data_IF_890730218156
#
_entry.id   IF_890730218156
#
_cell.length_a   1.000
_cell.length_b   1.000
_cell.length_c   1.000
_cell.angle_alpha   90.00
_cell.angle_beta   90.00
_cell.angle_gamma   90.00
#
_symmetry.space_group_name_H-M   'P 1'
#
loop_
_entity.id
_entity.type
_entity.pdbx_description
1 polymer ?
#
# COMPACT_ATOMS: atom_id res chain seq x y z
N UNK A 1 24.20 18.52 -73.66
CA UNK A 1 23.62 19.73 -73.73
C UNK A 1 23.16 20.10 -72.25
N UNK A 2 23.58 21.56 -72.03
CA UNK A 2 24.22 22.44 -72.23
C UNK A 2 23.54 23.83 -71.90
N UNK A 3 23.94 24.32 -70.96
CA UNK A 3 23.55 25.93 -71.12
C UNK A 3 22.71 26.46 -69.72
N UNK A 4 23.70 27.22 -68.60
CA UNK A 4 22.79 27.63 -67.77
C UNK A 4 23.14 29.51 -68.28
N UNK A 5 23.22 30.75 -68.27
CA UNK A 5 22.22 31.27 -66.99
C UNK A 5 21.53 33.10 -67.60
N UNK A 6 21.45 33.63 -66.66
CA UNK A 6 21.67 35.24 -66.28
C UNK A 6 20.50 36.09 -65.24
N UNK A 7 20.48 36.60 -64.64
CA UNK A 7 21.26 38.00 -63.94
C UNK A 7 20.67 38.75 -63.20
N UNK A 8 21.22 39.11 -61.91
CA UNK A 8 21.66 39.42 -61.07
C UNK A 8 20.09 41.03 -60.83
N UNK A 9 20.21 41.25 -59.41
CA UNK A 9 20.68 43.10 -59.14
C UNK A 9 20.64 43.22 -57.57
N UNK A 10 21.63 43.58 -57.14
CA UNK A 10 22.08 44.00 -55.70
C UNK A 10 21.34 45.29 -55.37
N UNK A 11 20.94 45.39 -54.02
CA UNK A 11 21.54 46.66 -53.05
C UNK A 11 21.81 46.34 -51.82
N UNK A 12 23.23 46.94 -51.01
CA UNK A 12 23.83 47.32 -49.78
C UNK A 12 23.09 48.94 -49.88
N UNK A 13 23.10 48.99 -48.51
CA UNK A 13 23.56 50.70 -47.69
C UNK A 13 23.41 49.89 -45.91
N UNK A 14 24.36 49.84 -45.70
CA UNK A 14 25.15 51.11 -45.24
C UNK A 14 25.18 51.32 -43.22
N UNK A 15 25.55 51.68 -42.56
CA UNK A 15 25.80 51.72 -40.61
C UNK A 15 25.16 53.20 -40.53
N UNK A 16 24.47 53.66 -39.86
CA UNK A 16 25.27 54.48 -38.71
C UNK A 16 25.09 54.58 -37.04
N UNK A 17 26.27 54.58 -36.56
CA UNK A 17 26.24 54.59 -35.40
C UNK A 17 25.98 56.56 -34.56
N UNK A 18 25.05 55.67 -33.33
CA UNK A 18 25.02 57.01 -32.16
C UNK A 18 25.21 56.62 -30.98
N UNK A 19 26.03 56.53 -29.72
CA UNK A 19 25.81 56.38 -28.61
C UNK A 19 25.70 57.33 -27.83
N UNK A 20 24.62 56.78 -26.68
CA UNK A 20 24.22 57.75 -25.49
C UNK A 20 25.00 56.83 -24.16
N UNK A 21 26.48 57.30 -24.39
CA UNK A 21 26.76 57.18 -22.48
C UNK A 21 25.88 58.04 -21.50
N UNK A 22 25.73 57.72 -20.36
CA UNK A 22 25.93 58.22 -18.94
C UNK A 22 25.51 57.04 -17.75
N UNK A 23 26.39 57.14 -16.91
CA UNK A 23 26.56 57.16 -15.88
C UNK A 23 25.71 55.83 -14.82
N UNK A 24 27.03 55.36 -13.99
CA UNK A 24 26.57 54.65 -12.91
C UNK A 24 25.94 55.26 -11.96
N UNK A 25 25.11 54.50 -11.48
CA UNK A 25 25.30 54.64 -9.56
C UNK A 25 24.80 52.67 -9.01
N UNK A 26 25.66 52.91 -8.46
CA UNK A 26 25.86 51.38 -7.80
C UNK A 26 25.02 50.97 -7.15
N UNK A 27 24.39 49.64 -6.80
CA UNK A 27 23.91 49.44 -5.51
C UNK A 27 23.87 47.58 -5.59
N UNK A 28 24.39 47.41 -5.17
CA UNK A 28 24.15 45.71 -4.60
C UNK A 28 23.26 44.30 -4.95
N UNK A 29 23.74 43.95 -5.92
CA UNK A 29 23.36 42.23 -5.46
C UNK A 29 23.81 41.46 -6.30
N UNK A 30 25.57 41.00 -6.38
CA UNK A 30 25.79 39.90 -6.22
C UNK A 30 25.12 38.75 -6.36
N UNK A 31 24.59 38.39 -7.14
CA UNK A 31 24.00 37.02 -6.67
C UNK A 31 25.38 35.72 -7.26
N UNK A 32 26.10 35.28 -6.31
CA UNK A 32 26.91 34.55 -6.55
C UNK A 32 26.25 33.29 -7.06
N UNK A 33 27.04 33.00 -8.48
CA UNK A 33 27.03 31.98 -9.39
C UNK A 33 28.24 30.98 -8.21
N UNK A 34 27.91 30.10 -7.26
CA UNK A 34 28.56 29.09 -6.96
C UNK A 34 27.96 27.91 -7.76
N UNK A 35 28.74 27.68 -8.85
CA UNK A 35 28.98 26.59 -9.48
C UNK A 35 29.69 25.24 -8.63
N UNK A 36 28.37 25.03 -8.12
CA UNK A 36 29.01 23.42 -6.98
C UNK A 36 29.21 22.21 -7.82
N UNK A 37 30.40 22.23 -7.81
CA UNK A 37 31.16 20.40 -8.52
C UNK A 37 29.90 19.51 -7.36
N UNK A 38 29.07 18.63 -8.53
CA UNK A 38 28.53 17.75 -7.99
C UNK A 38 29.53 16.50 -7.38
N UNK A 39 29.40 17.10 -5.74
CA UNK A 39 29.77 16.26 -5.04
C UNK A 39 28.74 14.77 -5.26
N UNK A 40 29.13 13.57 -5.15
CA UNK A 40 28.84 12.25 -4.91
C UNK A 40 28.08 12.18 -3.71
N UNK A 41 27.05 12.74 -3.39
CA UNK A 41 26.54 12.94 -1.79
C UNK A 41 26.24 11.30 -1.10
N UNK A 42 26.77 10.47 -0.63
CA UNK A 42 26.73 9.51 0.22
C UNK A 42 25.44 9.63 1.43
N UNK A 43 24.73 8.84 0.56
CA UNK A 43 22.93 9.07 0.64
C UNK A 43 23.30 8.98 2.51
N UNK A 44 22.11 9.41 2.65
CA UNK A 44 21.68 8.77 4.44
C UNK A 44 21.22 7.60 4.80
N UNK A 45 22.09 6.28 4.01
CA UNK A 45 21.12 5.27 4.06
C UNK A 45 22.49 4.00 5.16
N UNK A 46 22.00 3.33 5.83
CA UNK A 46 20.39 2.62 5.04
C UNK A 46 19.19 3.44 5.53
N UNK A 47 18.62 3.07 5.53
CA UNK A 47 17.04 3.78 5.99
C UNK A 47 15.97 2.85 5.77
N UNK A 48 14.84 2.67 6.70
CA UNK A 48 13.78 2.13 6.97
C UNK A 48 12.53 2.61 7.14
N UNK A 49 12.04 2.16 6.01
CA UNK A 49 10.59 2.87 6.75
C UNK A 49 8.98 1.87 6.47
N UNK A 50 8.38 2.35 7.35
CA UNK A 50 6.96 1.21 7.30
C UNK A 50 5.72 1.70 7.69
N UNK A 51 4.43 1.22 6.98
CA UNK A 51 3.35 1.94 7.31
C UNK A 51 3.47 1.51 9.04
N UNK A 52 2.26 2.58 9.31
CA UNK A 52 1.61 2.78 11.06
C UNK A 52 3.31 2.95 11.81
N UNK A 53 3.10 3.01 13.36
CA UNK A 53 3.53 3.39 14.79
C UNK A 53 4.45 2.14 14.59
N UNK A 54 4.72 1.17 14.34
CA UNK A 54 5.55 -0.56 14.21
C UNK A 54 6.90 -0.12 14.51
N UNK A 55 7.02 0.44 15.35
CA UNK A 55 8.42 0.77 16.04
C UNK A 55 9.46 -0.55 15.85
N UNK A 56 9.09 -1.68 16.59
CA UNK A 56 9.74 -3.15 17.01
C UNK A 56 9.77 -3.30 15.43
N UNK A 57 8.94 -3.64 14.46
CA UNK A 57 9.36 -4.15 13.04
C UNK A 57 10.68 -3.38 12.67
N UNK A 58 10.75 -1.69 12.78
CA UNK A 58 11.61 -0.55 11.81
C UNK A 58 12.86 -1.49 12.90
N UNK A 59 12.59 -1.73 14.13
CA UNK A 59 14.47 -1.77 14.56
C UNK A 59 14.75 -2.80 14.54
N UNK A 60 14.04 -4.15 13.66
CA UNK A 60 14.15 -5.51 13.52
C UNK A 60 14.82 -5.81 12.31
N UNK A 61 14.48 -4.74 11.20
CA UNK A 61 14.69 -4.41 9.74
C UNK A 61 16.18 -3.44 9.98
N UNK A 62 16.34 -2.75 11.27
CA UNK A 62 17.31 -1.71 11.38
C UNK A 62 18.72 -2.46 11.86
N UNK A 63 18.18 -3.09 12.96
CA UNK A 63 19.33 -4.36 12.78
C UNK A 63 20.02 -5.49 12.51
N UNK A 64 19.67 -5.67 11.35
CA UNK A 64 20.10 -6.64 10.26
C UNK A 64 20.81 -5.81 9.37
N UNK A 65 19.77 -4.37 9.00
CA UNK A 65 20.43 -3.62 7.71
C UNK A 65 22.25 -2.88 7.96
N UNK A 66 21.94 -2.24 9.57
CA UNK A 66 23.19 -1.99 10.20
C UNK A 66 24.26 -2.71 10.51
N UNK A 67 24.06 -4.30 10.82
CA UNK A 67 25.10 -4.88 11.00
C UNK A 67 26.32 -4.42 10.53
N UNK A 68 27.24 -4.96 11.22
CA UNK A 68 28.99 -4.75 10.83
C UNK A 68 29.29 -5.79 10.67
N UNK A 69 29.72 -5.97 8.96
CA UNK A 69 29.79 -7.70 8.47
C UNK A 69 29.81 -7.56 7.37
N UNK A 70 29.07 -9.00 6.57
CA UNK A 70 28.03 -9.10 5.59
C UNK A 70 26.57 -8.65 6.05
N UNK A 71 26.70 -7.35 5.76
CA UNK A 71 25.65 -6.57 5.91
C UNK A 71 24.07 -7.57 5.24
N UNK A 72 23.01 -7.81 6.13
CA UNK A 72 21.98 -8.63 5.82
C UNK A 72 21.61 -7.46 4.62
N UNK A 73 21.02 -8.37 3.89
CA UNK A 73 20.49 -7.94 2.10
C UNK A 73 19.02 -6.94 2.65
N UNK A 74 18.80 -5.79 1.57
CA UNK A 74 17.88 -5.32 1.84
C UNK A 74 16.24 -5.95 1.83
N UNK A 75 16.53 -7.27 1.25
CA UNK A 75 15.30 -8.39 1.11
C UNK A 75 15.72 -9.07 2.64
N UNK A 76 16.78 -9.51 3.02
CA UNK A 76 16.63 -9.99 4.16
C UNK A 76 16.25 -8.45 5.44
N UNK A 77 16.42 -7.62 5.71
CA UNK A 77 16.28 -7.01 6.08
C UNK A 77 14.70 -6.65 6.11
N UNK A 78 14.01 -6.22 5.14
CA UNK A 78 12.14 -6.81 4.93
C UNK A 78 11.85 -7.97 5.50
N UNK A 79 12.48 -8.92 5.62
CA UNK A 79 11.65 -10.10 5.78
C UNK A 79 11.99 -10.06 7.62
N UNK A 80 13.07 -9.79 8.17
CA UNK A 80 13.32 -9.41 9.54
C UNK A 80 12.28 -8.38 10.21
N UNK A 81 12.27 -7.37 9.45
CA UNK A 81 10.79 -6.64 9.94
C UNK A 81 9.42 -7.06 9.96
N UNK A 82 9.27 -7.04 8.40
CA UNK A 82 7.77 -7.97 8.77
C UNK A 82 7.58 -8.86 9.38
N UNK A 83 8.41 -10.17 9.43
CA UNK A 83 8.26 -11.10 10.63
C UNK A 83 8.48 -10.90 11.89
N UNK A 84 9.23 -9.88 12.22
CA UNK A 84 8.90 -9.11 13.71
C UNK A 84 7.04 -8.30 14.39
N UNK A 85 6.74 -8.08 12.57
CA UNK A 85 5.43 -7.34 12.95
C UNK A 85 4.70 -8.54 12.81
N UNK A 86 4.62 -9.88 12.02
CA UNK A 86 3.61 -11.15 12.58
C UNK A 86 3.99 -11.61 13.57
N UNK A 87 4.77 -11.96 14.40
CA UNK A 87 5.23 -12.10 15.85
C UNK A 87 4.19 -11.45 16.54
N UNK A 88 4.82 -10.40 16.61
CA UNK A 88 4.30 -9.21 17.74
C UNK A 88 2.98 -9.28 17.69
N UNK A 89 1.91 -9.54 16.59
CA UNK A 89 0.90 -9.46 16.30
C UNK A 89 0.41 -7.87 15.80
N UNK A 90 0.99 -6.91 15.21
CA UNK A 90 0.98 -5.53 15.18
C UNK A 90 -0.13 -5.34 14.95
N UNK A 91 -0.74 -4.20 16.13
CA UNK A 91 -2.18 -3.91 15.73
C UNK A 91 -3.12 -5.07 16.22
N UNK A 92 -2.82 -6.37 16.28
CA UNK A 92 -3.67 -7.57 16.13
C UNK A 92 -4.41 -8.11 14.52
N UNK A 93 -3.84 -7.14 13.52
CA UNK A 93 -4.04 -7.42 12.06
C UNK A 93 -3.29 -7.92 11.37
N UNK A 94 -2.09 -8.34 11.45
CA UNK A 94 -1.35 -9.05 10.91
C UNK A 94 -0.36 -10.28 12.13
N UNK A 95 -0.44 -11.47 11.26
CA UNK A 95 0.41 -12.60 11.86
C UNK A 95 -0.60 -13.82 12.46
N UNK A 96 -0.99 -14.60 13.31
CA UNK A 96 -1.42 -15.38 13.79
C UNK A 96 -2.08 -14.92 14.52
N UNK A 97 -3.70 -14.82 14.37
CA UNK A 97 -4.99 -14.97 15.73
C UNK A 97 -5.34 -13.11 14.86
N UNK A 98 -5.21 -12.30 13.68
CA UNK A 98 -5.42 -11.44 13.20
C UNK A 98 -6.90 -11.17 12.22
N UNK A 99 -7.65 -10.69 11.88
CA UNK A 99 -8.61 -10.62 11.59
C UNK A 99 -9.21 -12.14 10.34
N UNK A 100 -10.06 -12.54 11.57
CA UNK A 100 -10.40 -13.88 10.84
C UNK A 100 -12.06 -13.77 9.81
N UNK A 101 -12.17 -14.38 8.97
CA UNK A 101 -12.57 -14.25 7.58
C UNK A 101 -14.11 -14.62 7.92
N UNK A 102 -15.19 -14.56 7.52
CA UNK A 102 -16.57 -14.60 7.85
C UNK A 102 -16.40 -16.06 8.50
N UNK A 103 -15.88 -17.22 8.12
CA UNK A 103 -15.83 -18.58 8.47
C UNK A 103 -15.20 -18.77 9.82
N UNK A 104 -14.24 -17.68 10.42
CA UNK A 104 -13.71 -17.55 11.28
C UNK A 104 -12.28 -17.79 11.05
N UNK A 105 -11.93 -17.85 9.92
CA UNK A 105 -10.39 -18.57 9.55
C UNK A 105 -9.46 -17.39 9.43
N UNK A 106 -7.97 -17.47 9.81
CA UNK A 106 -7.16 -16.76 9.62
C UNK A 106 -6.37 -17.24 8.33
N UNK A 107 -6.25 -16.11 7.46
CA UNK A 107 -5.30 -16.28 6.27
C UNK A 107 -3.83 -15.35 6.32
N UNK A 108 -3.02 -15.48 5.44
CA UNK A 108 -2.04 -14.36 5.63
C UNK A 108 -1.76 -14.11 3.50
N UNK A 109 -1.87 -12.56 3.39
CA UNK A 109 -0.95 -12.32 2.32
C UNK A 109 0.27 -11.69 2.71
N UNK A 110 0.89 -11.73 1.74
CA UNK A 110 1.98 -11.20 1.94
C UNK A 110 3.14 -11.09 0.49
N UNK A 111 3.91 -10.24 0.10
CA UNK A 111 4.78 -9.70 -0.73
C UNK A 111 6.10 -9.85 -0.71
N UNK A 112 6.98 -10.17 -1.22
CA UNK A 112 8.73 -9.57 -1.44
C UNK A 112 8.99 -8.80 -2.34
N UNK A 113 9.97 -8.06 -2.59
CA UNK A 113 10.41 -7.62 -3.78
C UNK A 113 11.74 -6.98 -3.57
N UNK A 114 12.61 -7.47 -4.26
CA UNK A 114 14.11 -7.26 -4.54
C UNK A 114 13.81 -5.97 -5.64
N UNK A 115 14.27 -4.40 -5.61
CA UNK A 115 14.39 -3.83 -6.73
C UNK A 115 15.32 -3.71 -7.60
N UNK A 116 16.21 -4.25 -7.35
CA UNK A 116 17.57 -4.69 -7.95
C UNK A 116 17.84 -5.76 -9.12
N UNK A 117 17.11 -6.57 -9.04
CA UNK A 117 16.69 -7.90 -10.34
C UNK A 117 15.45 -7.67 -10.52
N UNK A 118 14.70 -6.44 -9.79
CA UNK A 118 12.46 -6.63 -10.15
C UNK A 118 11.91 -8.09 -9.94
N UNK A 119 12.69 -9.10 -9.17
CA UNK A 119 12.34 -10.27 -8.69
C UNK A 119 11.47 -10.12 -7.69
N UNK A 120 10.29 -10.89 -7.55
CA UNK A 120 8.74 -10.97 -6.23
C UNK A 120 8.93 -12.23 -6.58
N UNK A 121 8.28 -12.47 -4.88
CA UNK A 121 7.76 -13.69 -3.85
C UNK A 121 6.41 -13.12 -3.53
N UNK A 122 5.34 -13.86 -3.75
CA UNK A 122 4.11 -13.86 -3.18
C UNK A 122 3.12 -14.74 -2.59
N UNK A 123 2.60 -14.64 -1.52
CA UNK A 123 1.52 -15.55 -1.15
C UNK A 123 0.38 -14.97 -0.83
N UNK A 124 -0.89 -15.58 -1.35
CA UNK A 124 -2.25 -15.28 -0.81
C UNK A 124 -3.07 -16.25 -0.28
N UNK A 125 -3.96 -15.92 0.23
CA UNK A 125 -5.09 -16.59 0.74
C UNK A 125 -4.62 -17.55 1.93
N UNK A 126 -3.31 -17.46 2.31
CA UNK A 126 -2.19 -18.68 2.57
C UNK A 126 -2.74 -19.37 4.15
N UNK A 127 -2.87 -20.56 3.99
CA UNK A 127 -3.56 -21.01 5.39
C UNK A 127 -2.38 -21.96 6.18
N UNK A 128 -2.86 -21.70 7.58
CA UNK A 128 -1.99 -22.52 8.47
C UNK A 128 -0.53 -22.79 8.74
N UNK A 129 -0.03 -21.24 8.26
CA UNK A 129 1.37 -21.14 8.27
C UNK A 129 2.04 -19.16 8.92
N UNK A 130 2.82 -19.23 9.77
CA UNK A 130 2.46 -17.80 10.78
C UNK A 130 3.25 -17.40 9.97
N UNK A 131 4.53 -17.56 9.24
CA UNK A 131 5.63 -16.74 8.36
C UNK A 131 5.14 -16.44 6.93
N UNK A 132 4.57 -15.71 6.65
CA UNK A 132 4.38 -15.19 5.61
C UNK A 132 4.87 -14.56 4.48
N UNK A 133 5.50 -13.64 4.87
CA UNK A 133 6.96 -12.55 4.54
C UNK A 133 7.92 -13.72 4.44
N UNK A 134 8.21 -14.82 4.93
CA UNK A 134 9.34 -15.76 4.85
C UNK A 134 8.92 -16.61 3.50
N UNK A 135 7.30 -17.28 3.51
CA UNK A 135 6.99 -18.15 2.59
C UNK A 135 7.18 -17.10 1.20
N UNK A 136 6.77 -15.89 1.36
CA UNK A 136 7.01 -14.98 0.09
C UNK A 136 8.23 -15.11 -0.50
N UNK A 137 9.07 -14.69 0.19
CA UNK A 137 10.80 -15.00 0.10
C UNK A 137 11.30 -16.73 -0.52
N UNK A 138 10.68 -17.42 -0.16
CA UNK A 138 10.82 -18.65 -0.53
C UNK A 138 10.17 -18.91 -2.26
N UNK A 139 9.01 -18.30 -2.39
CA UNK A 139 8.56 -18.32 -3.44
C UNK A 139 9.64 -17.15 -4.66
N UNK A 140 10.06 -16.29 -4.07
CA UNK A 140 11.14 -15.45 -4.90
C UNK A 140 12.08 -16.31 -5.01
N UNK A 141 12.83 -17.09 -3.96
CA UNK A 141 13.44 -17.43 -4.56
C UNK A 141 14.28 -19.05 -5.35
N UNK A 142 12.67 -19.81 -5.05
CA UNK A 142 12.89 -20.94 -5.19
C UNK A 142 12.03 -21.89 -6.80
N UNK A 143 11.15 -20.80 -6.95
CA UNK A 143 10.34 -21.05 -8.22
C UNK A 143 10.70 -19.76 -9.14
N UNK A 144 10.25 -20.13 -10.31
CA UNK A 144 10.48 -19.00 -11.72
C UNK A 144 8.55 -18.47 -11.71
N UNK A 145 8.17 -18.86 -10.55
CA UNK A 145 6.64 -17.87 -10.38
C UNK A 145 6.36 -16.61 -9.28
N UNK A 146 5.73 -16.04 -9.54
CA UNK A 146 5.56 -14.95 -8.49
C UNK A 146 4.34 -15.25 -7.44
N UNK A 147 3.50 -15.69 -7.59
CA UNK A 147 2.51 -15.57 -6.49
C UNK A 147 2.01 -17.19 -6.75
N UNK A 148 2.08 -17.20 -5.34
CA UNK A 148 1.14 -18.62 -4.74
C UNK A 148 -0.11 -18.82 -4.06
N UNK A 149 -1.19 -19.29 -3.65
CA UNK A 149 -2.48 -19.20 -3.41
C UNK A 149 -2.68 -20.52 -2.89
N UNK A 150 -3.54 -19.98 -1.53
CA UNK A 150 -4.70 -20.58 -0.69
C UNK A 150 -3.68 -22.07 -0.05
N UNK A 151 -4.16 -23.47 -0.14
CA UNK A 151 -3.64 -24.23 0.54
C UNK A 151 -2.40 -24.64 -0.31
N UNK A 152 -2.12 -24.29 -1.51
CA UNK A 152 -1.44 -25.06 -2.10
C UNK A 152 0.00 -24.17 -2.08
N UNK A 153 -0.19 -22.77 -1.83
CA UNK A 153 1.30 -21.92 -0.81
C UNK A 153 1.41 -22.96 0.28
N UNK A 154 1.04 -22.99 0.94
CA UNK A 154 0.76 -23.45 2.24
C UNK A 154 1.21 -25.02 2.23
N UNK A 155 1.65 -25.79 1.34
CA UNK A 155 1.83 -27.22 0.67
C UNK A 155 3.49 -27.08 0.35
N UNK A 156 3.73 -25.85 -0.42
CA UNK A 156 4.61 -25.12 -0.90
C UNK A 156 5.47 -24.78 0.40
N UNK A 157 5.43 -24.05 1.43
CA UNK A 157 5.86 -23.34 2.47
C UNK A 157 6.43 -24.92 3.43
N UNK A 158 5.65 -25.46 3.18
CA UNK A 158 5.62 -26.67 4.04
C UNK A 158 7.04 -27.35 3.15
N UNK A 159 7.03 -27.76 2.20
CA UNK A 159 7.64 -28.16 1.57
C UNK A 159 9.19 -28.09 1.75
N UNK A 160 9.07 -26.81 1.61
CA UNK A 160 10.51 -25.26 2.08
C UNK A 160 10.77 -25.47 3.31
N UNK A 161 10.18 -26.34 4.16
CA UNK A 161 11.01 -25.99 5.68
C UNK A 161 10.28 -25.18 6.42
N UNK A 162 9.15 -24.43 6.07
CA UNK A 162 8.38 -23.84 6.94
C UNK A 162 7.36 -24.62 8.11
N UNK A 163 7.47 -24.64 9.12
CA UNK A 163 6.07 -25.18 10.74
C UNK A 163 5.44 -25.12 10.41
N UNK A 164 4.09 -26.09 9.70
CA UNK A 164 2.89 -25.97 9.81
C UNK A 164 2.71 -27.71 9.78
N UNK A 165 0.78 -27.69 9.35
CA UNK A 165 0.14 -26.42 9.57
C UNK A 165 0.14 -26.50 10.67
N UNK A 166 -0.13 -24.69 11.19
CA UNK A 166 -0.35 -24.55 12.50
C UNK A 166 -2.33 -23.85 12.63
N UNK A 167 -2.65 -23.92 13.49
CA UNK A 167 -3.91 -23.61 13.82
C UNK A 167 -3.50 -21.78 14.20
N UNK A 168 -3.96 -21.32 13.30
CA UNK A 168 -4.09 -19.60 13.41
C UNK A 168 -4.84 -18.96 14.23
N UNK A 169 -6.06 -19.68 14.43
CA UNK A 169 -6.57 -18.94 16.09
C UNK A 169 -6.50 -18.45 16.51
N UNK A 170 -6.94 -16.78 17.34
CA UNK A 170 -5.95 -16.98 19.09
C UNK A 170 -7.87 -16.88 19.56
N UNK A 171 -7.52 -16.73 20.81
CA UNK A 171 -8.84 -16.19 21.50
C UNK A 171 -9.56 -14.75 21.26
N UNK A 172 -8.80 -14.05 20.76
CA UNK A 172 -9.29 -12.51 20.58
C UNK A 172 -10.21 -13.05 19.30
N UNK A 173 -9.54 -13.53 18.20
CA UNK A 173 -10.08 -13.75 16.91
C UNK A 173 -11.70 -14.69 17.23
N UNK A 174 -11.26 -15.61 17.88
CA UNK A 174 -12.15 -16.55 18.30
C UNK A 174 -13.56 -15.41 18.99
N UNK A 175 -13.34 -14.92 19.64
CA UNK A 175 -14.26 -13.91 19.97
C UNK A 175 -15.14 -12.90 19.44
N UNK A 176 -14.11 -11.99 18.64
CA UNK A 176 -14.18 -11.09 18.06
C UNK A 176 -15.43 -12.03 17.02
N UNK A 177 -14.98 -13.15 16.17
CA UNK A 177 -15.79 -13.37 14.61
C UNK A 177 -17.20 -14.17 16.05
N UNK A 178 -16.84 -14.70 17.26
CA UNK A 178 -18.37 -14.91 17.85
C UNK A 178 -19.45 -13.99 18.11
N UNK A 179 -18.95 -12.94 18.62
CA UNK A 179 -19.87 -11.78 18.57
C UNK A 179 -20.51 -11.19 17.30
N UNK A 180 -19.58 -10.95 16.11
CA UNK A 180 -19.84 -10.28 14.87
C UNK A 180 -21.35 -12.37 14.78
N UNK A 181 -20.76 -12.96 15.02
CA UNK A 181 -21.79 -14.13 14.65
C UNK A 181 -23.22 -13.91 15.20
N UNK A 182 -23.20 -13.56 16.26
CA UNK A 182 -23.88 -13.28 17.17
C UNK A 182 -25.13 -11.86 16.81
N UNK A 183 -24.45 -11.13 16.32
CA UNK A 183 -25.00 -9.75 15.70
C UNK A 183 -25.32 -9.57 14.47
N UNK A 184 -25.99 -11.07 13.48
CA UNK A 184 -26.06 -11.41 12.25
C UNK A 184 -25.40 -11.26 11.45
N UNK A 185 -24.06 -11.35 11.00
CA UNK A 185 -23.58 -11.17 10.68
C UNK A 185 -22.98 -9.86 9.88
N UNK A 186 -22.95 -9.11 10.82
CA UNK A 186 -23.40 -7.32 10.20
C UNK A 186 -21.85 -6.63 11.01
N UNK A 187 -21.44 -5.45 10.04
CA UNK A 187 -21.33 -5.72 8.87
C UNK A 187 -20.54 -6.45 8.20
N UNK A 188 -20.68 -6.49 6.94
CA UNK A 188 -19.95 -7.73 6.05
C UNK A 188 -19.89 -6.90 4.43
N UNK A 189 -19.22 -7.89 3.94
CA UNK A 189 -18.85 -7.41 2.40
C UNK A 189 -19.68 -7.81 1.08
N UNK A 190 -20.86 -8.50 1.32
CA UNK A 190 -21.71 -9.07 0.26
C UNK A 190 -22.54 -8.05 -0.09
N UNK A 191 -22.48 -7.68 -1.26
CA UNK A 191 -23.34 -6.67 -2.05
C UNK A 191 -24.50 -7.26 -2.67
N UNK A 192 -25.36 -7.09 -2.92
CA UNK A 192 -26.46 -7.54 -3.78
C UNK A 192 -27.06 -9.02 -3.47
N UNK A 193 -26.96 -9.60 -2.52
CA UNK A 193 -27.39 -10.48 -2.17
C UNK A 193 -28.27 -10.65 -0.91
N UNK A 194 -29.25 -11.91 -1.10
CA UNK A 194 -30.22 -12.25 0.36
C UNK A 194 -28.83 -13.64 0.77
N UNK A 195 -29.12 -13.24 2.11
CA UNK A 195 -28.88 -14.74 2.86
C UNK A 195 -29.51 -15.78 3.48
N UNK A 196 -29.14 -16.66 3.40
CA UNK A 196 -30.14 -18.21 3.44
C UNK A 196 -29.99 -18.01 5.57
N UNK A 197 -30.97 -17.40 5.98
CA UNK A 197 -30.68 -17.26 6.97
C UNK A 197 -30.32 -15.78 7.82
N UNK A 198 -29.57 -15.75 8.58
CA UNK A 198 -28.58 -14.24 9.24
C UNK A 198 -27.49 -13.91 8.30
N UNK A 199 -26.58 -15.55 7.84
CA UNK A 199 -25.20 -15.67 7.94
C UNK A 199 -24.67 -16.22 6.43
N UNK A 200 -25.66 -16.04 5.79
CA UNK A 200 -25.97 -16.77 4.47
C UNK A 200 -25.55 -18.46 4.93
N UNK A 201 -25.25 -19.47 3.29
CA UNK A 201 -25.00 -19.16 1.97
C UNK A 201 -25.52 -17.82 1.55
N UNK A 202 -25.04 -17.06 0.59
CA UNK A 202 -25.44 -15.65 0.38
C UNK A 202 -26.29 -16.04 -1.14
N UNK A 203 -26.92 -15.62 -1.73
CA UNK A 203 -27.80 -15.89 -3.37
C UNK A 203 -27.82 -14.15 -4.09
N UNK A 204 -27.26 -14.19 -4.74
CA UNK A 204 -28.12 -13.00 -5.41
C UNK A 204 -29.28 -12.87 -5.62
N UNK A 205 -29.37 -11.37 -5.74
CA UNK A 205 -31.08 -11.04 -6.20
C UNK A 205 -31.45 -11.56 -7.75
N UNK A 206 -32.16 -11.69 -7.83
CA UNK A 206 -32.73 -12.20 -8.92
C UNK A 206 -34.05 -10.79 -8.79
N UNK A 207 -33.07 -10.03 -10.31
CA UNK A 207 -33.24 -8.88 -10.57
C UNK A 207 -33.88 -9.32 -11.85
N UNK A 208 -35.60 -8.84 -11.99
CA UNK A 208 -36.50 -9.33 -13.08
C UNK A 208 -35.74 -8.47 -14.72
N UNK A 209 -35.07 -9.32 -15.85
CA UNK A 209 -35.10 -8.23 -16.68
C UNK A 209 -35.90 -7.26 -17.24
N UNK A 210 -35.85 -6.11 -16.78
CA UNK A 210 -36.86 -5.00 -17.33
C UNK A 210 -37.05 -3.89 -16.59
N UNK A 211 -37.07 -4.23 -15.12
CA UNK A 211 -36.88 -3.47 -13.83
C UNK A 211 -36.03 -2.41 -13.65
N UNK A 212 -36.55 -0.94 -13.72
CA UNK A 212 -35.16 -0.10 -12.89
C UNK A 212 -34.46 0.11 -11.61
N UNK A 213 -33.05 0.05 -11.40
CA UNK A 213 -32.56 0.27 -9.80
C UNK A 213 -33.31 0.38 -9.07
N UNK A 214 -34.20 1.73 -9.27
CA UNK A 214 -35.63 2.03 -8.29
C UNK A 214 -36.00 0.73 -7.54
N UNK A 215 -36.61 -1.01 -8.51
CA UNK A 215 -37.39 -1.32 -7.94
C UNK A 215 -36.60 -2.21 -7.27
N UNK A 216 -35.00 -2.30 -7.41
CA UNK A 216 -34.24 -3.26 -6.44
C UNK A 216 -34.49 -3.06 -4.71
N UNK A 217 -34.10 -1.48 -4.70
CA UNK A 217 -34.48 -1.01 -3.40
C UNK A 217 -35.54 -0.99 -2.75
N UNK A 218 -36.84 -1.20 -3.28
CA UNK A 218 -38.50 -1.75 -2.95
C UNK A 218 -38.70 -2.93 -2.39
N UNK A 219 -37.86 -4.17 -3.43
CA UNK A 219 -37.52 -5.40 -3.12
C UNK A 219 -36.63 -5.40 -2.23
N UNK A 220 -35.81 -5.11 -1.78
CA UNK A 220 -34.99 -4.95 -0.47
C UNK A 220 -35.88 -4.46 0.75
N UNK A 221 -36.62 -3.81 0.29
CA UNK A 221 -37.48 -3.14 1.83
C UNK A 221 -38.71 -3.95 1.93
N UNK A 222 -38.86 -5.05 0.77
CA UNK A 222 -39.65 -5.69 1.37
C UNK A 222 -39.55 -6.71 1.87
N UNK A 223 -38.25 -7.64 1.40
CA UNK A 223 -38.17 -8.80 1.98
C UNK A 223 -36.58 -8.46 3.70
N UNK A 224 -36.78 -7.44 3.48
CA UNK A 224 -35.82 -7.17 5.31
C UNK A 224 -37.64 -7.00 6.26
N UNK A 225 -38.38 -6.00 5.42
CA UNK A 225 -39.90 -5.80 6.15
C UNK A 225 -40.56 -7.00 6.57
N UNK A 226 -40.40 -8.09 5.91
CA UNK A 226 -41.13 -9.53 6.60
C UNK A 226 -40.04 -10.16 8.19
N UNK A 227 -38.71 -9.84 7.92
CA UNK A 227 -38.20 -10.42 9.08
C UNK A 227 -38.22 -9.82 10.58
N UNK A 228 -38.93 -8.71 10.71
CA UNK A 228 -39.48 -8.06 11.72
C UNK A 228 -39.97 -7.17 12.55
N UNK A 229 -41.79 -8.21 12.07
CA UNK A 229 -42.38 -7.64 12.59
C UNK A 229 -42.86 -8.29 13.97
N UNK A 230 -41.92 -8.30 14.93
CA UNK A 230 -42.14 -8.66 16.64
C UNK A 230 -41.35 -7.79 17.53
N UNK A 231 -40.73 -6.57 17.46
CA UNK A 231 -39.84 -5.80 18.32
C UNK A 231 -40.02 -4.57 17.57
N UNK A 232 -41.02 -3.47 17.94
CA UNK A 232 -40.92 -2.01 18.09
C UNK A 232 -42.24 -1.54 17.98
N UNK A 233 -42.68 -1.48 19.53
CA UNK A 233 -43.63 -0.42 19.94
C UNK A 233 -43.08 0.62 21.02
N UNK A 234 -43.10 1.84 20.71
CA UNK A 234 -41.98 2.81 21.42
C UNK A 234 -40.40 2.80 21.77
N UNK A 235 -40.20 3.40 20.94
CA UNK A 235 -39.75 5.49 21.07
C UNK A 235 -38.66 5.71 20.14
N UNK A 236 -38.74 6.96 19.86
CA UNK A 236 -38.03 8.07 18.64
C UNK A 236 -36.77 7.99 19.01
N UNK A 237 -36.00 7.44 17.79
CA UNK A 237 -34.48 8.32 17.14
C UNK A 237 -34.23 6.54 16.18
N UNK A 238 -34.87 6.88 15.34
CA UNK A 238 -34.15 6.06 14.00
C UNK A 238 -33.38 6.85 13.14
N UNK A 239 -32.56 7.44 13.06
CA UNK A 239 -31.63 7.75 12.09
C UNK A 239 -31.51 6.41 11.06
N UNK A 240 -31.61 6.75 9.84
CA UNK A 240 -31.38 5.60 8.66
C UNK A 240 -29.78 5.55 8.59
N UNK A 241 -29.79 3.64 10.03
CA UNK A 241 -28.62 3.51 9.43
C UNK A 241 -27.93 3.44 8.20
N UNK A 242 -27.16 4.34 8.27
CA UNK A 242 -26.21 4.82 7.32
C UNK A 242 -25.40 3.28 6.36
N UNK A 243 -25.31 2.60 5.26
CA UNK A 243 -24.67 1.27 5.38
C UNK A 243 -23.52 1.38 4.98
N UNK A 244 -22.93 3.01 4.83
CA UNK A 244 -21.71 3.18 4.85
C UNK A 244 -21.19 3.50 5.80
N UNK A 245 -21.04 2.55 7.32
CA UNK A 245 -20.29 2.35 8.56
C UNK A 245 -19.65 1.36 8.11
N UNK A 246 -18.10 2.19 7.76
CA UNK A 246 -17.09 1.99 7.17
C UNK A 246 -16.75 0.40 7.67
N UNK A 247 -16.41 -0.90 6.95
CA UNK A 247 -16.27 -2.07 7.28
C UNK A 247 -14.59 -2.14 7.91
N UNK A 248 -13.70 -1.27 6.88
CA UNK A 248 -12.42 -0.94 6.88
C UNK A 248 -12.32 0.32 7.53
N UNK A 249 -11.73 0.22 9.06
CA UNK A 249 -10.46 1.49 9.93
C UNK A 249 -9.27 0.87 10.27
N UNK A 250 -8.67 1.47 11.19
CA UNK A 250 -7.48 1.49 11.42
C UNK A 250 -7.16 0.02 12.43
N UNK A 251 -8.36 -0.17 12.83
CA UNK A 251 -8.51 -1.24 13.75
C UNK A 251 -9.14 -2.60 13.21
N UNK A 252 -9.32 -2.68 11.83
CA UNK A 252 -10.14 -3.85 11.22
C UNK A 252 -9.55 -3.73 9.66
N UNK A 253 -8.50 -3.57 9.05
CA UNK A 253 -7.64 -3.34 8.27
C UNK A 253 -6.19 -2.52 8.37
N UNK A 254 -5.51 -2.71 9.01
CA UNK A 254 -4.45 -2.57 8.86
C UNK A 254 -3.14 -3.57 8.52
N UNK A 255 -1.85 -2.95 7.39
CA UNK A 255 -1.25 -3.51 6.77
C UNK A 255 0.18 -2.93 7.01
N UNK A 256 1.38 -4.24 7.53
CA UNK A 256 2.48 -3.33 7.16
C UNK A 256 2.66 -3.90 5.70
N UNK A 257 3.27 -2.72 5.30
CA UNK A 257 3.95 -2.14 4.42
C UNK A 257 5.35 -2.03 4.86
N UNK A 258 6.58 -2.38 4.62
CA UNK A 258 7.94 -1.81 4.48
C UNK A 258 8.55 -1.58 3.30
N UNK A 259 9.73 -0.69 3.19
CA UNK A 259 10.96 -0.85 2.29
C UNK A 259 12.15 -0.25 3.42
N UNK A 260 13.20 -0.95 2.67
CA UNK A 260 14.37 -0.98 3.24
C UNK A 260 15.31 -0.20 2.01
N UNK A 261 16.19 0.72 2.53
CA UNK A 261 17.12 0.87 1.01
C UNK A 261 18.63 0.49 2.31
N UNK A 262 19.36 -0.51 1.57
CA UNK A 262 20.51 -0.45 2.56
C UNK A 262 21.80 0.54 2.24
N UNK A 263 22.90 -0.38 3.17
CA UNK A 263 24.02 0.67 2.57
C UNK A 263 25.08 0.84 1.27
N UNK A 264 24.31 0.24 0.93
CA UNK A 264 25.17 0.33 -0.99
C UNK A 264 24.10 1.01 -1.68
N UNK A 265 22.82 1.00 -1.17
CA UNK A 265 21.75 1.78 -1.60
C UNK A 265 20.82 0.75 -2.35
N UNK A 266 20.75 -0.55 -2.25
CA UNK A 266 20.06 -1.28 -2.27
C UNK A 266 18.49 -1.69 -2.34
N UNK A 267 17.43 -1.04 -2.99
CA UNK A 267 16.36 -1.10 -2.46
C UNK A 267 15.40 -2.68 -2.33
N UNK A 268 14.74 -2.56 -1.46
CA UNK A 268 13.93 -3.57 -1.02
C UNK A 268 12.45 -3.54 -0.69
N UNK A 269 11.19 -3.79 -1.02
CA UNK A 269 10.02 -3.97 -0.13
C UNK A 269 9.64 -5.14 0.85
N UNK A 270 8.40 -4.95 1.17
CA UNK A 270 7.61 -6.42 1.56
C UNK A 270 6.73 -5.60 2.61
N UNK A 271 5.63 -6.58 2.43
CA UNK A 271 4.38 -6.38 3.35
C UNK A 271 3.74 -7.82 3.57
N UNK A 272 3.00 -7.93 4.59
CA UNK A 272 2.27 -8.69 5.38
C UNK A 272 1.24 -8.20 5.71
N UNK A 273 0.07 -8.99 5.95
CA UNK A 273 -1.51 -8.43 6.32
C UNK A 273 -2.43 -10.40 6.57
N UNK A 274 -3.12 -9.76 7.39
CA UNK A 274 -4.24 -10.81 7.12
C UNK A 274 -5.66 -10.20 6.39
N UNK A 275 -5.91 -9.32 5.92
CA UNK A 275 -6.48 -8.29 4.96
C UNK A 275 -7.86 -8.27 5.85
N UNK A 276 -9.11 -8.13 5.46
CA UNK A 276 -10.04 -7.25 5.95
C UNK A 276 -10.67 -8.33 6.88
N UNK A 277 -11.15 -7.73 8.10
CA UNK A 277 -11.73 -8.27 9.32
C UNK A 277 -13.10 -9.15 8.74
N UNK A 278 -13.47 -10.13 8.89
CA UNK A 278 -14.90 -10.78 8.05
C UNK A 278 -14.99 -10.68 6.18
N UNK A 279 -13.53 -11.00 6.24
CA UNK A 279 -13.59 -10.82 4.51
C UNK A 279 -14.38 -12.34 4.22
N UNK A 280 -14.89 -12.14 2.81
CA UNK A 280 -15.61 -13.20 2.40
C UNK A 280 -14.24 -14.14 2.16
N UNK A 281 -14.31 -15.50 2.64
CA UNK A 281 -13.47 -16.34 2.18
C UNK A 281 -12.81 -16.77 0.77
N UNK A 282 -11.80 -16.87 0.88
CA UNK A 282 -10.79 -16.61 -0.14
C UNK A 282 -10.15 -14.88 -1.07
N UNK A 283 -11.21 -13.99 -0.37
CA UNK A 283 -10.73 -12.39 -0.66
C UNK A 283 -9.42 -12.32 -0.64
N UNK A 284 -8.51 -12.07 -1.42
CA UNK A 284 -6.96 -11.10 -1.40
C UNK A 284 -7.38 -10.21 -1.97
N UNK A 285 -6.46 -9.13 -0.75
CA UNK A 285 -6.24 -7.63 -0.29
C UNK A 285 -5.42 -7.25 -1.72
N UNK A 286 -4.85 -5.92 -1.48
CA UNK A 286 -3.52 -5.70 -2.26
C UNK A 286 -2.41 -6.02 -2.05
N UNK A 287 -2.41 -6.45 -0.29
CA UNK A 287 -0.86 -6.80 -0.05
C UNK A 287 -0.35 -7.78 -0.75
N UNK A 288 -0.57 -8.58 -1.07
CA UNK A 288 0.27 -9.59 -2.12
C UNK A 288 0.30 -8.79 -3.85
N UNK A 289 -0.03 -7.73 -3.60
CA UNK A 289 -0.08 -7.36 -5.78
C UNK A 289 0.84 -6.30 -5.29
N UNK A 290 1.95 -6.92 -6.70
CA UNK A 290 3.02 -6.14 -6.48
C UNK A 290 2.51 -4.61 -7.22
N UNK A 291 3.13 -3.26 -6.79
CA UNK A 291 2.76 -2.66 -7.23
C UNK A 291 1.28 -1.51 -6.54
N UNK A 292 0.26 -2.47 -5.62
CA UNK A 292 -0.68 -1.87 -4.95
C UNK A 292 -0.18 -1.60 -3.55
N UNK A 293 0.24 -2.48 -3.17
CA UNK A 293 0.91 -2.77 -1.51
C UNK A 293 2.64 -2.17 -1.54
N UNK A 294 3.06 -2.28 -2.16
CA UNK A 294 4.42 -1.93 -2.22
C UNK A 294 5.01 -1.73 -3.80
N UNK A 295 5.81 -1.36 -3.91
CA UNK A 295 6.81 -1.56 -5.02
C UNK A 295 8.40 -0.76 -4.78
N UNK A 296 9.35 -1.29 -5.06
CA UNK A 296 10.76 -0.92 -5.19
C UNK A 296 11.24 -0.93 -6.63
N UNK A 297 12.33 -0.04 -6.86
CA UNK A 297 12.85 -0.12 -7.94
C UNK A 297 14.10 0.71 -7.55
N UNK A 298 15.55 0.00 -8.22
CA UNK A 298 16.72 0.22 -7.26
C UNK A 298 17.30 1.86 -7.79
N UNK A 299 17.05 2.37 -9.27
CA UNK A 299 17.08 3.19 -9.92
C UNK A 299 16.04 4.56 -9.52
N UNK A 300 14.73 4.26 -8.48
CA UNK A 300 14.10 5.42 -8.57
C UNK A 300 13.86 5.85 -6.53
N UNK A 301 13.43 4.19 -6.29
CA UNK A 301 12.75 4.46 -4.78
C UNK A 301 11.99 3.60 -4.51
N UNK A 302 11.19 3.71 -2.96
CA UNK A 302 10.59 2.84 -2.58
C UNK A 302 9.30 2.97 -2.25
N UNK A 303 7.81 2.17 -2.11
CA UNK A 303 6.68 3.13 -2.03
C UNK A 303 5.94 1.92 -0.98
N UNK A 304 5.58 2.29 0.02
CA UNK A 304 4.69 0.90 0.76
C UNK A 304 2.93 1.64 1.00
N UNK A 305 2.09 0.81 1.10
CA UNK A 305 0.38 1.20 1.51
C UNK A 305 -0.39 0.38 2.24
N UNK A 306 -1.27 1.46 2.73
CA UNK A 306 -2.22 0.46 3.77
C UNK A 306 -3.76 1.45 3.03
N UNK A 307 -4.71 0.82 3.51
CA UNK A 307 -6.32 0.68 3.13
C UNK A 307 -7.11 -0.15 2.85
N UNK A 308 -8.29 0.45 2.20
CA UNK A 308 -9.16 -0.31 1.57
C UNK A 308 -8.19 -1.35 0.27
N UNK A 309 -7.71 -2.45 0.33
CA UNK A 309 -6.96 -3.53 -0.39
C UNK A 309 -7.90 -3.60 -2.00
N UNK A 310 -9.51 -3.44 -1.73
CA UNK A 310 -9.95 -3.99 -2.55
C UNK A 310 -10.18 -2.71 -3.62
N UNK A 311 -10.23 -1.28 -3.06
CA UNK A 311 -9.87 -0.34 -4.14
C UNK A 311 -8.05 0.46 -4.40
N UNK A 312 -7.78 -0.17 -3.57
CA UNK A 312 -6.45 0.20 -3.71
C UNK A 312 -5.62 -0.72 -5.08
N UNK A 313 -5.84 -1.57 -5.04
CA UNK A 313 -5.10 -2.54 -6.19
C UNK A 313 -5.94 -2.67 -7.73
N UNK A 314 -6.64 -1.47 -7.73
CA UNK A 314 -7.51 -1.43 -8.62
C UNK A 314 -6.51 -0.11 -9.43
N UNK A 315 -5.99 0.67 -8.93
CA UNK A 315 -5.34 1.75 -8.77
C UNK A 315 -3.58 1.17 -9.29
N UNK A 316 -2.99 0.75 -8.57
CA UNK A 316 -1.77 0.53 -8.44
C UNK A 316 -0.84 1.47 -7.43
N UNK A 317 -1.04 1.96 -6.30
CA UNK A 317 -0.83 3.10 -6.16
C UNK A 317 0.76 3.43 -6.03
N UNK A 318 1.53 2.25 -5.73
CA UNK A 318 2.58 1.79 -5.53
C UNK A 318 3.85 2.18 -6.86
N UNK A 319 3.22 1.08 -7.54
CA UNK A 319 3.65 1.22 -9.28
C UNK A 319 3.53 3.24 -9.47
N UNK A 320 2.20 3.55 -9.24
CA UNK A 320 2.14 4.83 -9.72
C UNK A 320 2.62 6.23 -8.85
N UNK A 321 3.41 5.86 -7.59
CA UNK A 321 4.38 6.50 -7.14
C UNK A 321 5.38 6.29 -7.15
N UNK A 322 6.18 5.27 -7.58
CA UNK A 322 7.58 4.86 -7.97
C UNK A 322 7.70 5.95 -9.63
N UNK A 323 6.70 5.68 -10.76
CA UNK A 323 6.75 5.98 -12.13
C UNK A 323 6.18 7.37 -11.74
N UNK A 324 5.58 8.28 -11.40
CA UNK A 324 6.01 9.87 -11.16
C UNK A 324 7.08 10.36 -10.67
N UNK A 325 7.74 9.51 -9.96
CA UNK A 325 8.93 9.87 -9.15
C UNK A 325 9.98 9.32 -10.01
N UNK A 326 10.15 8.77 -11.21
CA UNK A 326 10.88 8.31 -12.06
C UNK A 326 10.99 9.48 -13.21
N UNK A 327 9.48 10.22 -13.52
CA UNK A 327 9.20 11.53 -14.10
C UNK A 327 9.19 12.87 -13.37
N UNK A 328 10.46 12.63 -12.28
CA UNK A 328 11.24 13.76 -11.32
C UNK A 328 10.20 14.33 -10.66
N UNK A 329 8.85 13.42 -10.10
CA UNK A 329 8.08 14.08 -9.12
C UNK A 329 8.84 13.68 -7.52
N UNK A 330 8.92 15.26 -7.10
CA UNK A 330 9.45 14.70 -5.27
C UNK A 330 8.25 14.03 -4.90
N UNK A 331 8.76 12.88 -3.70
CA UNK A 331 7.52 11.74 -2.89
C UNK A 331 6.78 12.38 -2.56
N UNK A 332 6.21 13.56 -1.76
CA UNK A 332 5.04 14.04 -1.39
C UNK A 332 4.10 14.41 -2.67
N UNK A 333 4.62 14.82 -3.89
CA UNK A 333 3.92 15.27 -4.68
C UNK A 333 3.07 13.84 -5.59
N UNK A 334 3.81 12.84 -5.77
CA UNK A 334 3.84 11.64 -6.12
C UNK A 334 2.82 10.90 -4.90
N UNK A 335 3.18 10.80 -3.72
CA UNK A 335 2.38 9.92 -3.13
C UNK A 335 1.11 10.76 -2.73
N UNK A 336 0.54 12.27 -3.27
CA UNK A 336 -0.43 12.66 -3.11
C UNK A 336 -1.24 12.53 -4.41
N UNK A 337 -0.53 12.82 -5.77
CA UNK A 337 -0.82 12.54 -7.03
C UNK A 337 -1.87 11.24 -6.71
N UNK A 338 -0.99 10.28 -6.32
CA UNK A 338 -1.92 8.69 -6.17
C UNK A 338 -3.01 8.41 -5.57
N UNK A 339 -2.56 8.94 -4.55
CA UNK A 339 -3.93 9.13 -3.64
C UNK A 339 -5.43 9.74 -4.38
N UNK A 340 -4.91 11.19 -4.38
CA UNK A 340 -5.81 12.13 -5.65
C UNK A 340 -6.75 11.25 -6.30
N UNK A 341 -5.74 10.35 -7.17
CA UNK A 341 -6.64 9.39 -8.68
C UNK A 341 -7.74 8.77 -7.87
N UNK A 342 -7.13 7.98 -6.88
CA UNK A 342 -8.02 7.01 -6.17
C UNK A 342 -9.33 8.17 -5.64
N UNK A 343 -9.13 9.17 -4.76
CA UNK A 343 -9.93 9.94 -4.39
C UNK A 343 -11.24 10.37 -5.17
N UNK A 344 -10.49 10.55 -6.58
CA UNK A 344 -11.34 11.46 -7.44
C UNK A 344 -12.71 10.33 -8.13
N UNK A 345 -12.07 9.19 -8.05
CA UNK A 345 -13.11 7.90 -8.30
C UNK A 345 -14.13 7.09 -6.95
N UNK A 346 -13.70 7.30 -5.71
CA UNK A 346 -14.12 7.03 -5.04
C UNK A 346 -13.77 7.98 -3.41
N UNK A 347 -14.92 8.83 -3.78
CA UNK A 347 -14.33 9.89 -2.77
C UNK A 347 -14.49 9.75 -1.02
N UNK A 348 -14.93 8.36 -1.13
CA UNK A 348 -15.28 7.99 0.43
C UNK A 348 -14.10 6.69 0.67
N UNK A 349 -13.01 6.38 0.41
CA UNK A 349 -12.03 5.44 0.18
C UNK A 349 -11.65 5.68 1.35
N UNK A 350 -10.59 4.59 2.04
CA UNK A 350 -9.37 4.99 3.11
C UNK A 350 -8.16 4.04 2.39
N UNK A 351 -7.19 5.55 2.36
CA UNK A 351 -6.45 4.86 2.07
C UNK A 351 -4.99 5.40 2.98
N UNK A 352 -3.64 5.03 2.61
CA UNK A 352 -2.49 5.70 2.78
C UNK A 352 -1.20 5.27 1.57
N UNK A 353 -0.26 5.82 1.58
CA UNK A 353 1.11 5.74 1.35
C UNK A 353 2.02 6.11 1.84
N UNK A 354 3.19 5.77 1.88
CA UNK A 354 4.78 6.87 1.84
C UNK A 354 5.62 6.22 0.54
N UNK A 355 5.95 7.36 0.61
CA UNK A 355 7.26 7.22 -0.71
C UNK A 355 8.99 7.71 0.24
N UNK A 356 9.62 7.10 -0.54
CA UNK A 356 10.97 7.26 -0.09
C UNK A 356 11.93 7.09 -1.50
N UNK A 357 12.74 8.36 -1.84
CA UNK A 357 13.22 7.79 -3.46
C UNK A 357 15.32 7.54 -2.77
N UNK A 358 15.81 7.47 -3.83
CA UNK A 358 17.38 7.26 -3.78
C UNK A 358 18.02 8.61 -3.72
N UNK A 359 17.61 9.77 -3.00
CA UNK A 359 17.82 10.51 -1.71
C UNK A 359 18.00 10.76 -0.72
N UNK A 360 16.76 9.45 -0.11
CA UNK A 360 16.70 9.61 1.09
C UNK A 360 15.18 10.66 1.64
N UNK A 361 14.63 11.26 0.60
CA UNK A 361 13.67 12.07 0.61
C UNK A 361 12.37 10.93 1.11
N UNK A 362 12.03 11.40 1.56
CA UNK A 362 10.30 10.75 2.23
C UNK A 362 9.16 11.20 2.29
N UNK A 363 8.38 10.61 1.89
CA UNK A 363 7.03 11.54 2.42
C UNK A 363 5.57 10.42 2.49
N UNK A 364 4.60 10.65 2.90
CA UNK A 364 3.45 9.87 3.08
C UNK A 364 2.18 11.08 2.16
N UNK A 365 1.51 10.49 1.88
CA UNK A 365 -0.54 10.92 1.88
C UNK A 365 -1.23 10.03 2.07
N UNK A 366 -1.91 10.86 2.54
CA UNK A 366 -3.69 10.45 3.37
C UNK A 366 -4.76 10.35 2.66
N UNK A 367 -5.93 9.47 2.91
CA UNK A 367 -7.33 9.48 2.67
C UNK A 367 -8.32 8.91 3.41
N UNK A 368 -9.11 9.77 4.35
CA UNK A 368 -10.06 9.10 4.61
C UNK A 368 -9.67 8.86 6.55
N UNK A 369 -8.50 9.01 6.28
CA UNK A 369 -7.54 8.67 7.84
C UNK A 369 -6.73 9.88 8.19
N UNK A 370 -6.55 9.64 9.69
CA UNK A 370 -4.65 10.43 9.94
C UNK A 370 -4.12 8.97 10.03
N UNK A 371 -2.73 9.44 8.67
CA UNK A 371 -2.24 7.73 8.36
C UNK A 371 -0.68 8.08 9.33
N UNK A 372 -0.08 6.88 9.70
CA UNK A 372 1.46 7.46 10.98
C UNK A 372 2.15 6.50 9.84
N UNK A 373 3.36 6.91 9.65
CA UNK A 373 4.39 5.97 9.18
C UNK A 373 5.88 5.91 10.05
N UNK A 374 6.40 4.76 10.17
CA UNK A 374 7.69 4.53 11.40
C UNK A 374 8.89 5.02 10.02
N UNK A 375 9.85 5.65 10.69
CA UNK A 375 11.16 5.80 9.75
C UNK A 375 12.44 6.08 10.59
N UNK A 376 13.25 5.16 10.36
CA UNK A 376 14.76 5.09 11.15
C UNK A 376 15.63 5.46 9.75
N UNK A 377 16.82 6.38 9.58
CA UNK A 377 18.33 6.50 8.96
C UNK A 377 19.20 6.33 9.70
N UNK A 378 20.44 6.76 9.22
CA UNK A 378 21.72 6.39 10.06
C UNK A 378 21.77 7.99 10.71
N UNK A 379 21.16 8.88 10.76
CA UNK A 379 21.41 10.32 11.74
C UNK A 379 20.24 10.24 12.80
N UNK A 380 19.81 9.59 12.64
CA UNK A 380 18.81 9.05 14.09
C UNK A 380 19.13 8.08 14.84
N UNK A 381 18.50 8.10 15.55
CA UNK A 381 19.42 7.72 17.32
C UNK A 381 18.50 6.20 17.25
N UNK A 382 16.90 6.28 16.94
CA UNK A 382 15.93 5.35 17.28
C UNK A 382 14.77 5.71 16.21
N UNK A 383 13.64 4.94 15.98
CA UNK A 383 13.00 5.13 15.01
C UNK A 383 12.10 6.33 15.44
N UNK A 384 11.77 7.12 14.42
CA UNK A 384 10.71 8.26 14.45
C UNK A 384 9.04 8.09 13.96
N UNK A 385 8.41 8.65 14.12
CA UNK A 385 6.70 8.41 13.68
C UNK A 385 6.28 9.40 12.95
N UNK A 386 6.60 9.69 11.99
CA UNK A 386 5.80 10.46 10.95
C UNK A 386 4.41 10.67 10.95
N UNK A 387 3.25 11.83 11.33
CA UNK A 387 1.95 12.04 11.22
C UNK A 387 1.72 12.86 10.23
N UNK A 388 0.83 12.02 8.87
CA UNK A 388 0.26 12.58 8.09
C UNK A 388 -1.18 13.10 8.21
N UNK A 389 -1.50 14.11 7.67
CA UNK A 389 -3.38 14.16 7.69
C UNK A 389 -3.73 13.85 6.48
N UNK A 390 -5.23 13.76 6.29
CA UNK A 390 -5.53 13.35 5.14
C UNK A 390 -5.74 14.47 4.15
#
# INVERSE_FOLDING_TARGET
MGATPNRRSRRSYARLLLGLLLLRFGGCLEAADHGGRAEEGGGVFPVVVSTWPFREAVRAAWEVVSASGAAGSAVDAVVAGCSACEVLRCDGTVGPGGSPDENGETTLDALIMDGTTMEIGAVAAMRYIKDGIKAAKLVMDHTEHTLLVGEKATSFAISMGLAGPADLSSPESIEKWTIWRQNHCQPNFWKNVVPAGNCGPYHPIDVPSGESKASVKHVLKRTQGEICQGLFEHDNFLEPVNPHLKSINRHNHDTISMAVIDKMGHVSVGTSTNGATFKVPGRVGDAPIPGSSAYADDEVGACGATGDGDIMMRFLPCYQVIESMRQGMEPRNAAMDAILRIARKYPDFVGAVFAINKKGVHAGACHGWTFQYSLRNSSMQDVEVITVAP
#
